data_IF_979844395542
#
_entry.id   IF_979844395542
#
_cell.length_a   1.000
_cell.length_b   1.000
_cell.length_c   1.000
_cell.angle_alpha   90.00
_cell.angle_beta   90.00
_cell.angle_gamma   90.00
#
_symmetry.space_group_name_H-M   'P 1'
#
loop_
_entity.id
_entity.type
_entity.pdbx_description
1 polymer ?
#
# COMPACT_ATOMS: atom_id res chain seq x y z
N UNK A 1 11.19 15.39 -4.65
CA UNK A 1 9.92 15.16 -3.87
C UNK A 1 9.38 13.59 -4.76
N UNK A 2 9.69 12.68 -3.99
CA UNK A 2 9.31 11.21 -4.59
C UNK A 2 8.27 11.01 -4.02
N UNK A 3 7.02 10.18 -5.07
CA UNK A 3 5.83 9.52 -4.56
C UNK A 3 5.85 7.75 -5.33
N UNK A 4 5.23 7.25 -4.42
CA UNK A 4 5.01 6.04 -4.73
C UNK A 4 3.52 5.46 -3.95
N UNK A 5 3.11 4.44 -4.78
CA UNK A 5 2.04 3.45 -4.43
C UNK A 5 2.67 2.01 -3.65
N UNK A 6 1.57 1.71 -2.91
CA UNK A 6 1.86 0.62 -2.01
C UNK A 6 0.49 -0.03 -2.67
N UNK A 7 0.45 -1.33 -3.23
CA UNK A 7 -0.57 -2.21 -3.61
C UNK A 7 -0.36 -3.46 -3.24
N UNK A 8 -1.24 -4.05 -2.57
CA UNK A 8 -1.38 -5.88 -2.35
C UNK A 8 -2.52 -6.47 -1.92
N UNK A 9 -2.82 -7.40 -1.67
CA UNK A 9 -4.06 -8.83 -2.01
C UNK A 9 -3.84 -8.95 -0.22
N UNK A 10 -2.89 -9.16 0.27
CA UNK A 10 -2.58 -10.03 1.16
C UNK A 10 -2.19 -8.41 2.55
N UNK A 11 -3.15 -8.84 3.70
CA UNK A 11 -2.72 -7.27 4.72
C UNK A 11 -1.26 -7.21 5.04
N UNK A 12 -1.16 -7.92 5.45
CA UNK A 12 0.64 -8.70 5.97
C UNK A 12 1.30 -8.21 5.10
N UNK A 13 1.47 -9.15 3.31
CA UNK A 13 2.60 -8.42 2.93
C UNK A 13 2.47 -6.80 2.52
N UNK A 14 1.22 -6.36 3.14
CA UNK A 14 0.82 -4.98 2.31
C UNK A 14 1.94 -3.81 4.12
N UNK A 15 1.60 -4.47 4.75
CA UNK A 15 2.19 -3.92 6.17
C UNK A 15 3.67 -4.03 6.19
N UNK A 16 4.12 -5.13 6.00
CA UNK A 16 5.53 -5.67 5.85
C UNK A 16 6.45 -4.48 4.83
N UNK A 17 5.81 -4.28 3.59
CA UNK A 17 5.99 -2.94 2.83
C UNK A 17 6.05 -1.78 3.48
N UNK A 18 4.66 -1.46 3.59
CA UNK A 18 4.98 -0.37 4.25
C UNK A 18 5.62 0.36 5.51
N UNK A 19 6.33 -0.60 6.53
CA UNK A 19 7.33 -0.40 7.48
C UNK A 19 8.49 -0.65 6.49
N UNK A 20 8.90 -1.32 5.95
CA UNK A 20 10.35 -1.16 4.93
C UNK A 20 10.02 0.17 4.58
N UNK A 21 8.71 0.73 4.07
CA UNK A 21 9.25 2.53 3.54
C UNK A 21 8.94 3.37 4.71
N UNK A 22 8.65 2.97 5.22
CA UNK A 22 8.79 3.76 6.50
C UNK A 22 10.29 4.14 7.00
N UNK A 23 10.71 2.78 7.18
CA UNK A 23 12.04 2.74 7.32
C UNK A 23 13.31 3.55 6.40
N UNK A 24 12.86 3.44 5.42
CA UNK A 24 13.44 4.10 3.95
C UNK A 24 13.43 5.79 4.51
N UNK A 25 12.54 5.84 5.42
CA UNK A 25 12.37 7.60 5.39
C UNK A 25 11.24 8.30 4.44
N UNK A 26 10.37 6.79 3.84
CA UNK A 26 8.76 7.52 3.19
C UNK A 26 8.33 7.88 4.43
N UNK A 27 6.83 8.42 4.04
CA UNK A 27 5.93 9.26 4.83
C UNK A 27 4.50 8.52 4.22
N UNK A 28 3.36 8.43 5.22
CA UNK A 28 1.97 8.16 4.03
C UNK A 28 1.71 9.36 3.85
N UNK A 29 0.73 9.08 3.08
CA UNK A 29 0.50 10.57 2.23
C UNK A 29 -1.56 9.61 1.56
N UNK A 30 -2.36 10.99 2.59
CA UNK A 30 -3.76 10.54 2.02
C UNK A 30 -4.20 8.94 2.76
N UNK A 31 -5.36 8.50 2.72
CA UNK A 31 -5.70 7.63 3.52
C UNK A 31 -5.80 6.34 2.63
N UNK A 32 -5.77 4.75 3.48
CA UNK A 32 -5.14 3.68 3.26
C UNK A 32 -6.87 3.77 2.45
N UNK A 33 -6.75 2.69 0.89
CA UNK A 33 -7.84 3.08 0.30
C UNK A 33 -7.58 1.23 0.14
N UNK A 34 -9.09 0.24 0.99
CA UNK A 34 -9.68 -0.73 0.20
C UNK A 34 -10.41 -1.14 -0.43
N UNK A 35 -10.08 -2.07 -1.70
CA UNK A 35 -11.36 -2.40 -2.42
C UNK A 35 -11.25 -4.26 -2.48
N UNK A 36 -12.53 -3.98 -2.37
CA UNK A 36 -13.10 -5.44 -2.68
C UNK A 36 -13.31 -6.06 -4.37
N UNK A 37 -12.15 -6.83 -4.62
CA UNK A 37 -12.12 -6.98 -5.80
C UNK A 37 -12.70 -8.36 -6.13
N UNK A 38 -13.50 -8.47 -7.60
CA UNK A 38 -14.00 -9.84 -7.70
C UNK A 38 -13.31 -10.62 -8.87
N UNK A 39 -12.39 -11.35 -8.45
CA UNK A 39 -11.71 -12.10 -9.33
C UNK A 39 -12.75 -13.07 -9.91
N UNK A 40 -13.02 -13.76 -11.32
CA UNK A 40 -13.38 -14.32 -11.94
C UNK A 40 -13.44 -15.83 -11.40
N UNK A 41 -12.75 -16.03 -10.16
CA UNK A 41 -12.56 -17.58 -9.24
C UNK A 41 -12.83 -17.06 -7.96
N UNK A 42 -12.13 -16.11 -7.24
CA UNK A 42 -12.22 -15.78 -5.67
C UNK A 42 -12.60 -13.94 -5.52
N UNK A 43 -13.26 -14.03 -4.74
CA UNK A 43 -13.59 -12.59 -3.76
C UNK A 43 -12.20 -12.07 -3.05
N UNK A 44 -11.60 -11.01 -3.72
CA UNK A 44 -10.06 -10.79 -2.37
C UNK A 44 -10.26 -9.36 -2.67
N UNK A 45 -9.86 -8.73 -1.09
CA UNK A 45 -9.56 -7.60 -0.87
C UNK A 45 -7.88 -7.08 -1.05
N UNK A 46 -7.80 -5.68 -1.77
CA UNK A 46 -6.70 -5.15 -2.26
C UNK A 46 -6.56 -3.81 -1.17
N UNK A 47 -5.29 -3.77 -0.92
CA UNK A 47 -5.31 -2.65 -0.12
C UNK A 47 -4.36 -1.65 -0.94
N UNK A 48 -4.12 -0.23 -0.83
CA UNK A 48 -3.29 0.60 -1.62
C UNK A 48 -3.11 1.52 -0.91
N UNK A 49 -1.78 1.93 -0.49
CA UNK A 49 -1.50 3.22 0.08
C UNK A 49 -0.27 4.31 -0.64
N UNK A 50 -0.96 5.45 -0.45
CA UNK A 50 -0.02 6.19 -1.45
C UNK A 50 1.41 6.97 -0.31
N UNK A 51 2.77 7.10 -0.63
CA UNK A 51 3.58 7.38 0.02
C UNK A 51 4.81 8.53 -0.41
N UNK A 52 5.19 9.76 0.12
CA UNK A 52 5.91 10.41 -0.63
C UNK A 52 7.26 10.40 0.43
N UNK A 53 8.02 10.48 -0.16
CA UNK A 53 9.83 11.30 0.32
C UNK A 53 9.86 12.08 0.00
N UNK A 54 10.58 13.47 0.78
CA UNK A 54 11.48 14.21 0.01
C UNK A 54 13.06 14.29 -0.01
N UNK A 55 13.50 14.75 -1.25
CA UNK A 55 14.91 14.29 -1.39
C UNK A 55 15.96 14.77 -0.78
#
# INVERSE_FOLDING_TARGET
MKYKIVCDKHEFEFENKINFLLEQGWRLHGEIVVNLVNTDKDLTCWYTQSMIKDD
#
